data_IF_804326750474
#
_entry.id   IF_804326750474
#
_cell.length_a   1.000
_cell.length_b   1.000
_cell.length_c   1.000
_cell.angle_alpha   90.00
_cell.angle_beta   90.00
_cell.angle_gamma   90.00
#
_symmetry.space_group_name_H-M   'P 1'
#
loop_
_entity.id
_entity.type
_entity.pdbx_description
1 polymer ?
#
# COMPACT_ATOMS: atom_id res chain seq x y z
N UNK A 1 -9.02 12.38 29.42
CA UNK A 1 -8.05 12.26 28.55
C UNK A 1 -6.79 10.90 28.83
N UNK A 2 -6.66 10.40 27.50
CA UNK A 2 -6.10 9.12 27.65
C UNK A 2 -4.81 9.30 26.96
N UNK A 3 -3.50 7.98 27.89
CA UNK A 3 -2.41 8.03 27.13
C UNK A 3 -1.92 6.59 26.55
N UNK A 4 -0.78 6.50 25.87
CA UNK A 4 -0.02 5.22 25.51
C UNK A 4 1.13 5.46 26.79
N UNK A 5 1.72 4.86 27.43
CA UNK A 5 2.29 5.00 28.18
C UNK A 5 3.50 3.34 27.37
N UNK A 6 3.94 4.49 27.56
CA UNK A 6 5.69 3.12 26.59
C UNK A 6 6.74 3.12 27.26
N UNK A 7 6.66 1.80 27.83
CA UNK A 7 8.13 1.82 28.84
C UNK A 7 9.22 0.55 27.70
N UNK A 8 10.46 1.16 27.71
CA UNK A 8 11.57 0.55 27.12
C UNK A 8 12.15 0.16 28.72
N UNK A 9 12.30 -1.38 28.70
CA UNK A 9 12.94 -2.05 29.55
C UNK A 9 14.39 -2.83 29.16
N UNK A 10 14.46 -2.19 27.43
CA UNK A 10 15.88 -2.84 27.13
C UNK A 10 17.00 -1.68 27.99
N UNK A 11 18.15 -2.42 28.38
CA UNK A 11 19.87 -1.87 28.56
C UNK A 11 19.93 -1.23 27.77
N UNK A 12 19.29 -0.24 26.79
CA UNK A 12 19.98 0.90 25.87
C UNK A 12 18.55 1.37 25.49
N UNK A 13 18.85 2.51 24.96
CA UNK A 13 17.66 3.12 24.09
C UNK A 13 17.22 2.63 22.75
N UNK A 14 15.97 2.73 22.70
CA UNK A 14 15.15 2.62 22.09
C UNK A 14 14.36 3.29 21.24
N UNK A 15 14.12 3.70 19.57
CA UNK A 15 13.30 4.53 18.73
C UNK A 15 12.51 4.06 18.36
N UNK A 16 11.13 4.92 18.55
CA UNK A 16 9.63 4.11 17.93
C UNK A 16 9.21 5.12 16.78
N UNK A 17 8.94 4.65 15.99
CA UNK A 17 7.75 5.98 14.88
C UNK A 17 6.21 5.61 15.13
N UNK A 18 5.97 7.14 15.62
CA UNK A 18 5.11 6.95 16.34
C UNK A 18 3.94 7.69 14.78
N UNK A 19 2.86 6.48 14.42
CA UNK A 19 2.25 6.94 13.46
C UNK A 19 0.66 7.70 13.73
N UNK A 20 0.30 8.01 12.87
CA UNK A 20 -1.58 8.75 12.87
C UNK A 20 -1.08 9.80 13.91
N UNK A 21 -1.87 9.92 15.15
CA UNK A 21 -2.41 11.65 15.68
C UNK A 21 -1.49 11.39 16.72
N UNK A 22 -0.41 9.82 17.17
CA UNK A 22 0.33 9.98 18.32
C UNK A 22 1.77 10.83 17.96
N UNK A 23 1.79 11.31 19.28
CA UNK A 23 3.32 12.58 19.23
C UNK A 23 3.58 12.91 17.93
N UNK A 24 2.57 13.46 17.27
CA UNK A 24 2.38 14.33 15.82
C UNK A 24 3.22 14.04 15.38
N UNK A 25 3.12 12.48 14.89
CA UNK A 25 3.93 12.00 13.65
C UNK A 25 5.02 12.04 13.66
N UNK A 26 5.90 12.43 15.22
CA UNK A 26 7.31 12.46 15.47
C UNK A 26 8.41 10.67 15.88
N UNK A 27 9.21 10.63 15.37
CA UNK A 27 9.64 9.40 16.10
C UNK A 27 10.29 9.82 17.70
N UNK A 28 10.02 9.00 18.89
CA UNK A 28 10.32 8.96 19.73
C UNK A 28 11.47 8.20 20.15
N UNK A 29 12.04 8.75 20.76
CA UNK A 29 13.21 7.81 21.61
C UNK A 29 13.61 7.66 22.98
N UNK A 30 12.98 6.30 23.56
CA UNK A 30 13.03 6.20 24.92
C UNK A 30 14.46 5.62 25.83
N UNK A 31 14.59 6.16 26.42
CA UNK A 31 16.32 5.75 26.67
C UNK A 31 16.43 4.53 27.56
N UNK A 32 17.22 4.22 27.95
CA UNK A 32 17.27 2.27 28.71
C UNK A 32 15.94 2.68 30.12
N UNK A 33 15.83 2.00 30.21
CA UNK A 33 14.75 1.55 31.40
C UNK A 33 13.93 2.64 31.61
N UNK A 34 14.03 3.70 30.76
CA UNK A 34 12.95 4.96 30.53
C UNK A 34 11.42 4.43 30.15
N UNK A 35 10.81 5.55 29.93
CA UNK A 35 9.15 5.86 29.77
C UNK A 35 8.79 7.02 29.25
N UNK A 36 7.66 6.63 28.63
CA UNK A 36 6.72 8.13 27.59
C UNK A 36 5.78 7.66 28.04
N UNK A 37 4.57 9.18 27.85
CA UNK A 37 3.35 8.99 27.95
C UNK A 37 3.29 10.06 26.41
N UNK A 38 2.68 9.09 25.70
CA UNK A 38 1.50 10.08 24.77
C UNK A 38 0.33 10.29 24.44
N UNK A 39 0.20 11.41 24.46
CA UNK A 39 -1.65 11.78 24.43
C UNK A 39 -2.35 11.06 23.40
N UNK A 40 -3.15 10.25 23.53
CA UNK A 40 -4.46 9.93 22.98
C UNK A 40 -5.69 9.68 23.16
N UNK A 41 -6.11 11.19 22.51
CA UNK A 41 -7.30 11.19 22.87
C UNK A 41 -8.77 10.51 22.03
N UNK A 42 -10.05 9.99 22.22
CA UNK A 42 -10.59 9.13 21.93
C UNK A 42 -11.26 9.61 20.20
N UNK A 43 -11.38 8.58 19.55
CA UNK A 43 -11.73 9.10 18.33
C UNK A 43 -9.77 8.74 17.00
N UNK A 44 -9.18 8.95 18.20
CA UNK A 44 -7.51 8.47 17.43
C UNK A 44 -7.72 7.14 16.69
N UNK A 45 -6.38 7.08 16.20
CA UNK A 45 -5.60 6.09 15.43
C UNK A 45 -4.50 6.18 14.73
N UNK A 46 -3.34 4.88 15.14
CA UNK A 46 -2.47 4.54 14.66
C UNK A 46 -1.80 4.26 15.36
N UNK A 47 -0.28 3.84 15.41
CA UNK A 47 0.65 3.11 15.45
C UNK A 47 1.90 3.38 16.06
N UNK A 48 2.31 2.74 17.08
CA UNK A 48 3.28 2.81 17.90
C UNK A 48 5.15 1.59 17.00
N UNK A 49 5.77 1.62 16.34
CA UNK A 49 6.84 0.53 15.71
C UNK A 49 7.44 0.99 16.05
N UNK A 50 8.46 -0.31 16.65
CA UNK A 50 10.05 -0.29 17.62
C UNK A 50 10.44 -0.21 15.73
N UNK A 51 11.66 0.69 15.84
CA UNK A 51 12.76 0.62 15.35
C UNK A 51 14.05 -0.15 14.97
N UNK A 52 14.95 -0.94 14.47
CA UNK A 52 15.69 -2.12 14.48
C UNK A 52 16.92 -1.50 13.49
N UNK A 53 18.07 -0.75 13.99
CA UNK A 53 18.98 -0.99 12.88
C UNK A 53 18.21 -0.17 11.92
N UNK A 54 17.48 1.23 11.83
CA UNK A 54 16.96 2.02 10.71
C UNK A 54 15.93 0.52 9.87
N UNK A 55 15.40 -0.32 10.60
CA UNK A 55 14.71 -1.02 10.11
C UNK A 55 13.18 -1.38 10.93
N UNK A 56 12.12 -0.78 10.54
CA UNK A 56 10.56 -0.92 11.30
C UNK A 56 10.56 -2.53 11.64
N UNK A 57 10.29 -2.56 12.72
CA UNK A 57 10.47 -4.48 13.29
C UNK A 57 8.48 -4.09 14.12
N UNK A 58 8.76 -4.70 15.29
CA UNK A 58 6.95 -4.86 16.01
C UNK A 58 6.63 -3.98 16.10
N UNK A 59 5.17 -3.99 15.55
CA UNK A 59 4.08 -2.69 15.82
C UNK A 59 2.66 -3.24 17.21
N UNK A 60 2.55 -2.04 17.79
CA UNK A 60 1.37 -1.69 18.66
C UNK A 60 0.35 -0.98 17.78
N UNK A 61 -0.61 -1.25 17.07
CA UNK A 61 -1.00 -0.99 16.41
C UNK A 61 -2.54 0.12 17.53
N UNK A 62 -3.24 1.01 17.73
CA UNK A 62 -3.97 1.50 18.80
C UNK A 62 -5.17 2.28 18.07
N UNK A 63 -6.02 1.89 17.99
CA UNK A 63 -7.37 3.06 17.58
C UNK A 63 -8.16 2.91 19.09
N UNK A 64 -7.94 4.59 19.66
CA UNK A 64 -9.41 4.85 21.03
C UNK A 64 -10.78 5.31 20.51
N UNK A 65 -11.26 4.51 21.66
CA UNK A 65 -12.56 4.46 21.36
C UNK A 65 -13.44 4.38 19.98
N UNK A 66 -12.61 3.59 19.08
CA UNK A 66 -13.13 2.92 17.91
C UNK A 66 -14.77 2.10 17.65
N UNK A 67 -14.32 0.61 17.84
CA UNK A 67 -15.52 -0.17 17.42
C UNK A 67 -16.11 -0.07 18.38
N UNK A 68 -17.75 0.31 18.34
CA UNK A 68 -18.45 0.42 19.82
C UNK A 68 -17.88 1.28 20.84
N UNK A 69 -17.30 2.14 20.75
CA UNK A 69 -17.05 2.75 21.99
C UNK A 69 -15.66 2.26 22.51
N UNK A 70 -15.05 1.35 22.05
CA UNK A 70 -14.14 0.74 22.44
C UNK A 70 -12.53 0.58 21.63
N UNK A 71 -11.61 0.49 22.78
CA UNK A 71 -10.18 0.45 22.25
C UNK A 71 -9.94 -0.77 21.13
N UNK A 72 -9.56 -0.94 20.46
CA UNK A 72 -8.79 -1.47 19.81
C UNK A 72 -7.16 -1.45 19.75
N UNK A 73 -6.70 -2.66 20.53
CA UNK A 73 -5.19 -2.74 20.11
C UNK A 73 -4.60 -4.14 20.20
N UNK A 74 -3.62 -4.11 18.50
CA UNK A 74 -3.13 -4.52 18.36
C UNK A 74 -1.39 -5.25 18.06
N UNK A 75 -1.09 -6.34 18.61
CA UNK A 75 0.83 -6.70 18.69
C UNK A 75 0.67 -7.29 17.39
N UNK A 76 1.73 -6.46 16.48
CA UNK A 76 2.20 -7.47 14.95
C UNK A 76 3.36 -7.15 14.57
N UNK A 77 3.87 -8.26 14.21
CA UNK A 77 5.16 -8.51 13.80
C UNK A 77 5.35 -8.43 11.94
N UNK A 78 4.13 -8.16 11.73
CA UNK A 78 3.89 -8.09 9.60
C UNK A 78 5.23 -7.68 9.23
N UNK A 79 5.56 -5.96 9.73
CA UNK A 79 6.60 -5.53 9.24
C UNK A 79 8.25 -6.09 9.58
N UNK A 80 8.10 -6.78 10.75
CA UNK A 80 9.27 -7.59 10.39
C UNK A 80 9.64 -7.38 12.23
N UNK A 81 10.48 -7.97 13.03
CA UNK A 81 10.66 -7.72 14.26
C UNK A 81 12.41 -8.08 14.71
N UNK A 82 12.54 -7.62 15.61
CA UNK A 82 14.11 -7.33 16.20
C UNK A 82 13.94 -6.81 17.73
N UNK A 83 13.00 -7.40 18.69
CA UNK A 83 12.98 -6.65 20.12
C UNK A 83 11.32 -7.85 20.18
N UNK A 84 11.46 -7.42 21.27
CA UNK A 84 9.45 -8.12 22.40
C UNK A 84 9.15 -6.76 22.35
N UNK A 85 7.16 -7.12 22.20
CA UNK A 85 6.42 -5.95 22.61
C UNK A 85 5.29 -6.57 22.83
N UNK A 86 4.86 -6.02 24.17
CA UNK A 86 3.47 -6.48 24.51
C UNK A 86 2.25 -5.32 24.64
N UNK A 87 1.50 -5.27 24.49
CA UNK A 87 0.29 -3.83 24.34
C UNK A 87 -1.23 -4.60 25.72
N UNK A 88 -1.19 -3.81 26.86
CA UNK A 88 -2.39 -4.17 27.07
C UNK A 88 -3.19 -2.70 27.42
N UNK A 89 -4.51 -2.67 28.13
CA UNK A 89 -5.23 -1.31 28.68
C UNK A 89 -4.62 -1.50 29.98
N UNK A 90 -4.09 -0.71 30.76
CA UNK A 90 -4.38 -0.10 32.07
C UNK A 90 -5.05 -0.55 32.95
N UNK A 91 -4.50 -1.25 33.96
CA UNK A 91 -5.72 -2.21 34.94
C UNK A 91 -6.05 -3.54 34.53
N UNK A 92 -6.07 -4.14 33.72
CA UNK A 92 -6.21 -5.02 32.74
C UNK A 92 -5.38 -6.24 33.73
N UNK A 93 -5.90 -7.76 34.16
CA UNK A 93 -5.50 -8.44 34.43
C UNK A 93 -4.39 -9.12 34.18
N UNK A 94 -3.18 -9.77 34.78
CA UNK A 94 -2.21 -10.45 34.24
C UNK A 94 -2.40 -11.74 33.41
N UNK A 95 -1.58 -12.14 31.94
CA UNK A 95 -1.96 -12.59 31.05
C UNK A 95 -3.33 -12.43 30.19
N UNK A 96 -3.81 -10.97 30.20
CA UNK A 96 -4.75 -10.19 29.13
C UNK A 96 -3.98 -9.44 27.87
N UNK A 97 -2.70 -8.82 28.32
CA UNK A 97 -2.05 -8.68 27.06
C UNK A 97 -1.94 -9.28 25.86
N UNK A 98 -1.79 -8.39 24.49
CA UNK A 98 -1.55 -8.50 23.34
C UNK A 98 0.03 -8.95 23.02
N UNK A 99 0.43 -9.29 22.17
CA UNK A 99 1.81 -9.79 21.83
C UNK A 99 2.66 -11.06 22.55
N UNK A 100 4.01 -11.39 22.31
CA UNK A 100 4.61 -12.47 22.34
C UNK A 100 5.92 -11.70 23.23
N UNK A 101 5.55 -11.69 24.61
CA UNK A 101 7.09 -11.06 25.58
C UNK A 101 8.55 -11.65 25.34
N UNK A 102 8.45 -12.36 24.75
CA UNK A 102 9.84 -12.97 24.84
C UNK A 102 9.61 -13.78 23.09
N UNK A 103 9.15 -12.67 22.04
CA UNK A 103 9.46 -13.22 20.59
C UNK A 103 10.17 -13.94 19.78
N UNK A 104 11.63 -12.81 20.53
CA UNK A 104 12.89 -12.93 19.71
C UNK A 104 13.45 -14.21 20.26
N UNK A 105 13.66 -14.42 21.76
CA UNK A 105 14.13 -15.59 22.34
C UNK A 105 13.08 -16.77 21.51
N UNK A 106 12.26 -16.69 21.29
CA UNK A 106 11.47 -18.05 20.93
C UNK A 106 11.57 -18.60 19.36
N UNK A 107 11.81 -17.31 19.01
CA UNK A 107 12.37 -16.96 17.02
C UNK A 107 13.75 -17.56 17.19
N UNK A 108 14.99 -17.37 18.25
CA UNK A 108 16.10 -17.53 17.84
C UNK A 108 15.83 -19.65 18.07
N UNK A 109 15.06 -19.50 19.39
CA UNK A 109 15.46 -21.29 20.03
C UNK A 109 14.60 -22.04 18.69
N UNK A 110 13.47 -21.57 18.01
CA UNK A 110 12.87 -22.24 16.55
C UNK A 110 14.28 -22.41 15.90
N UNK A 111 14.34 -21.24 15.13
CA UNK A 111 15.28 -20.81 14.19
C UNK A 111 16.88 -21.93 14.37
N UNK A 112 16.86 -22.16 15.23
CA UNK A 112 18.20 -23.12 15.97
C UNK A 112 18.03 -24.31 15.36
N UNK A 113 16.39 -24.56 15.65
CA UNK A 113 15.70 -26.47 15.36
C UNK A 113 15.83 -26.34 14.48
N UNK A 114 15.91 -25.33 13.18
CA UNK A 114 14.95 -25.96 11.78
C UNK A 114 16.68 -26.88 10.75
N UNK A 115 15.89 -27.17 10.23
CA UNK A 115 16.57 -28.11 9.31
C UNK A 115 17.72 -26.82 8.22
N UNK A 116 19.36 -27.28 7.73
CA UNK A 116 19.51 -26.63 6.59
C UNK A 116 18.67 -25.83 5.53
N UNK A 117 17.68 -26.50 5.13
CA UNK A 117 17.06 -26.35 4.10
C UNK A 117 15.95 -25.55 4.42
N UNK A 118 15.45 -25.50 5.35
CA UNK A 118 14.62 -24.58 5.92
C UNK A 118 15.47 -23.46 6.21
N UNK A 119 16.59 -23.36 6.88
CA UNK A 119 17.08 -21.84 7.07
C UNK A 119 17.80 -21.28 5.46
N UNK A 120 17.58 -22.26 4.48
CA UNK A 120 18.33 -21.63 2.94
C UNK A 120 17.02 -20.91 2.67
N UNK A 121 15.77 -21.28 2.78
CA UNK A 121 14.60 -21.03 2.27
C UNK A 121 14.07 -19.38 3.41
N UNK A 122 14.79 -19.56 4.46
CA UNK A 122 14.64 -18.02 5.04
C UNK A 122 15.95 -16.81 4.71
N UNK A 123 16.82 -17.26 3.66
CA UNK A 123 17.59 -16.46 4.17
C UNK A 123 17.54 -15.18 2.90
N UNK A 124 17.85 -14.11 3.88
CA UNK A 124 17.49 -12.42 3.27
C UNK A 124 16.18 -12.38 4.10
N UNK A 125 15.38 -13.25 5.15
CA UNK A 125 14.53 -12.85 5.05
C UNK A 125 14.97 -12.71 7.55
N UNK A 126 15.56 -14.21 7.51
CA UNK A 126 16.42 -13.97 9.10
C UNK A 126 17.50 -13.48 9.04
N UNK A 127 18.09 -12.66 9.91
CA UNK A 127 19.06 -11.99 10.23
C UNK A 127 19.39 -12.39 11.22
N UNK A 128 21.14 -13.21 10.96
CA UNK A 128 21.72 -12.81 12.36
C UNK A 128 22.70 -12.35 12.73
N UNK A 129 22.93 -12.42 14.04
CA UNK A 129 24.62 -11.88 14.69
C UNK A 129 25.64 -12.39 14.46
N UNK A 130 26.63 -11.77 14.79
CA UNK A 130 28.01 -12.82 14.25
C UNK A 130 27.98 -13.96 15.78
N UNK A 131 27.43 -14.28 16.16
CA UNK A 131 27.36 -15.81 17.13
C UNK A 131 26.33 -16.65 16.51
N UNK A 132 25.90 -16.11 15.57
CA UNK A 132 24.66 -16.80 14.42
C UNK A 132 23.34 -16.88 15.86
N UNK A 133 22.59 -16.27 16.66
CA UNK A 133 21.88 -16.02 16.98
C UNK A 133 20.93 -15.03 15.77
N UNK A 134 19.45 -15.36 16.23
CA UNK A 134 18.51 -14.34 15.37
C UNK A 134 18.60 -13.31 15.87
N UNK A 135 19.17 -11.63 15.45
CA UNK A 135 19.37 -10.52 15.93
C UNK A 135 17.57 -9.94 15.20
N UNK A 136 17.49 -9.63 13.90
CA UNK A 136 16.17 -9.60 13.51
C UNK A 136 15.46 -10.37 12.62
N UNK A 137 14.02 -9.79 12.08
CA UNK A 137 13.34 -10.71 10.74
C UNK A 137 13.40 -10.22 10.02
N UNK A 138 12.91 -10.02 8.46
CA UNK A 138 12.23 -8.93 7.85
C UNK A 138 10.52 -9.38 7.85
N UNK A 139 9.78 -8.44 7.18
CA UNK A 139 8.45 -8.36 7.21
C UNK A 139 7.49 -10.66 6.96
N UNK A 140 6.81 -11.20 7.94
CA UNK A 140 6.58 -12.17 7.32
C UNK A 140 5.49 -12.26 6.08
N UNK A 141 5.08 -11.16 6.04
CA UNK A 141 3.83 -10.67 5.00
C UNK A 141 4.70 -10.52 3.37
N UNK A 142 5.67 -10.43 3.23
CA UNK A 142 6.35 -10.43 2.09
C UNK A 142 7.37 -11.76 1.87
N UNK A 143 6.88 -12.45 2.75
CA UNK A 143 7.54 -13.92 2.36
C UNK A 143 6.56 -14.92 3.51
N UNK A 144 6.09 -16.09 2.63
CA UNK A 144 5.06 -16.99 3.03
C UNK A 144 6.14 -18.13 3.80
N UNK A 145 7.32 -18.52 3.55
CA UNK A 145 8.45 -19.08 4.18
C UNK A 145 8.66 -18.39 5.49
N UNK A 146 9.01 -18.01 5.38
CA UNK A 146 8.96 -16.72 6.91
C UNK A 146 7.69 -16.90 7.64
N UNK A 147 6.33 -16.46 7.06
CA UNK A 147 5.26 -16.62 7.79
C UNK A 147 5.48 -17.94 8.53
N UNK A 148 5.35 -19.20 8.15
CA UNK A 148 5.15 -20.11 8.39
C UNK A 148 6.16 -20.61 9.36
N UNK A 149 6.96 -20.50 9.16
CA UNK A 149 8.30 -20.11 10.62
C UNK A 149 7.50 -19.62 11.69
N UNK A 150 7.70 -18.28 11.74
CA UNK A 150 7.07 -17.76 12.68
C UNK A 150 5.55 -17.90 13.49
N UNK A 151 5.10 -18.34 12.36
CA UNK A 151 4.10 -19.64 12.93
C UNK A 151 3.91 -20.75 14.02
N UNK A 152 5.02 -21.33 13.54
CA UNK A 152 6.12 -22.42 14.41
C UNK A 152 5.89 -22.03 16.46
N UNK A 153 6.25 -20.76 16.26
CA UNK A 153 6.42 -20.37 18.05
C UNK A 153 5.51 -19.18 18.14
N UNK A 154 4.64 -18.32 17.31
CA UNK A 154 4.35 -17.20 17.64
C UNK A 154 2.59 -17.02 17.21
N UNK A 155 2.10 -18.42 16.59
CA UNK A 155 0.60 -18.62 16.12
C UNK A 155 -0.52 -17.94 17.52
N UNK A 156 -1.34 -17.00 16.95
CA UNK A 156 -2.25 -16.31 17.98
C UNK A 156 -1.49 -15.44 19.05
N UNK A 157 -0.27 -15.01 19.02
CA UNK A 157 -0.01 -14.74 20.27
C UNK A 157 0.46 -12.98 19.53
N UNK A 158 0.71 -12.94 17.98
CA UNK A 158 1.26 -11.58 17.55
C UNK A 158 0.66 -11.81 16.44
N UNK A 159 0.19 -11.00 15.66
CA UNK A 159 -0.58 -10.81 14.30
C UNK A 159 0.98 -11.19 13.39
N UNK A 160 0.89 -12.07 12.78
CA UNK A 160 2.22 -12.85 11.91
C UNK A 160 1.73 -12.29 10.56
N UNK A 161 0.58 -12.44 10.08
CA UNK A 161 0.37 -12.49 8.51
C UNK A 161 -1.14 -11.38 7.73
N UNK A 162 -1.41 -11.10 6.97
CA UNK A 162 -2.25 -10.95 6.24
C UNK A 162 -3.75 -11.08 7.06
N UNK A 163 -4.02 -10.31 7.75
CA UNK A 163 -5.43 -11.01 8.60
C UNK A 163 -6.88 -10.65 7.79
N UNK A 164 -7.58 -10.83 8.65
CA UNK A 164 -9.22 -11.15 7.80
C UNK A 164 -9.29 -9.14 7.22
N UNK A 165 -8.70 -9.24 5.90
CA UNK A 165 -9.18 -8.35 5.05
C UNK A 165 -9.32 -8.29 3.90
N UNK A 166 -10.73 -7.76 2.83
CA UNK A 166 -11.22 -7.83 2.00
C UNK A 166 -11.37 -9.11 1.60
N UNK A 167 -12.49 -10.09 2.24
CA UNK A 167 -13.40 -11.49 2.36
C UNK A 167 -12.06 -12.49 2.45
N UNK A 168 -10.48 -12.39 2.87
CA UNK A 168 -10.41 -13.49 3.18
C UNK A 168 -10.22 -13.55 4.80
N UNK A 169 -10.96 -14.74 5.21
CA UNK A 169 -11.13 -14.80 6.61
C UNK A 169 -9.83 -14.45 7.64
N UNK A 170 -8.95 -14.38 7.07
CA UNK A 170 -7.00 -14.23 7.58
C UNK A 170 -6.91 -15.43 8.77
N UNK A 171 -5.95 -15.30 8.99
CA UNK A 171 -5.73 -16.42 10.29
C UNK A 171 -6.85 -16.09 11.28
N UNK A 172 -7.12 -17.48 11.86
CA UNK A 172 -8.42 -17.54 12.78
C UNK A 172 -7.64 -17.09 13.98
N UNK A 173 -6.12 -17.39 14.19
CA UNK A 173 -5.70 -16.89 15.25
C UNK A 173 -5.16 -16.16 15.71
N UNK A 174 -4.78 -14.83 14.11
CA UNK A 174 -4.77 -13.36 14.40
C UNK A 174 -5.62 -13.04 14.70
N UNK A 175 -7.08 -13.25 14.10
CA UNK A 175 -8.25 -12.55 14.53
C UNK A 175 -8.49 -12.60 16.07
N UNK A 176 -8.51 -13.75 16.52
CA UNK A 176 -8.70 -13.72 18.20
C UNK A 176 -8.19 -12.88 19.03
N UNK A 177 -6.89 -12.80 18.72
CA UNK A 177 -6.11 -11.56 19.53
C UNK A 177 -7.17 -10.02 18.82
N UNK A 178 -7.11 -10.09 17.94
CA UNK A 178 -8.07 -8.21 17.30
C UNK A 178 -9.03 -8.11 17.88
N UNK A 179 -9.62 -8.98 19.15
CA UNK A 179 -10.75 -8.51 19.83
C UNK A 179 -10.82 -6.54 20.54
N UNK A 180 -11.83 -6.63 20.96
CA UNK A 180 -11.72 -5.09 21.08
C UNK A 180 -11.74 -5.14 22.91
N UNK A 181 -11.18 -4.13 23.52
CA UNK A 181 -10.63 -4.05 24.93
C UNK A 181 -12.36 -3.57 25.30
N UNK A 182 -12.08 -3.00 26.86
CA UNK A 182 -13.51 -2.74 27.38
C UNK A 182 -13.19 -1.02 27.59
N UNK A 183 -13.68 -0.14 26.98
CA UNK A 183 -14.17 1.07 26.96
C UNK A 183 -12.78 1.25 26.30
N UNK A 184 -12.64 2.68 26.74
CA UNK A 184 -11.40 3.39 26.36
C UNK A 184 -10.75 3.90 27.93
N UNK A 185 -9.25 3.83 27.87
CA UNK A 185 -8.62 3.33 29.11
C UNK A 185 -7.08 3.73 28.21
N UNK A 186 -6.46 4.15 29.18
CA UNK A 186 -4.72 4.09 28.93
C UNK A 186 -4.51 2.59 28.63
N UNK A 187 -3.12 2.91 27.58
CA UNK A 187 -2.40 1.42 27.07
C UNK A 187 -1.22 1.86 27.63
N UNK A 188 -0.85 0.27 27.89
CA UNK A 188 0.64 0.10 28.58
C UNK A 188 0.77 -0.62 27.20
N UNK A 189 2.38 -0.17 26.42
CA UNK A 189 2.80 -0.43 25.57
C UNK A 189 4.51 -0.94 26.12
N UNK A 190 4.96 -2.54 26.56
CA UNK A 190 6.03 -2.76 26.85
C UNK A 190 7.09 -3.18 25.99
N UNK A 191 8.07 -2.48 25.49
CA UNK A 191 9.19 -3.16 25.15
C UNK A 191 10.57 -3.76 25.45
N UNK A 192 11.13 -4.76 25.08
CA UNK A 192 11.62 -5.04 25.49
C UNK A 192 13.25 -6.03 24.76
N UNK A 193 14.44 -6.23 24.61
CA UNK A 193 15.38 -7.15 23.90
C UNK A 193 15.30 -8.79 25.08
N UNK A 194 14.62 -8.07 26.43
CA UNK A 194 14.56 -9.65 27.34
C UNK A 194 13.11 -9.94 27.30
N UNK A 195 12.83 -9.77 28.68
CA UNK A 195 11.54 -9.79 28.62
C UNK A 195 10.35 -8.86 28.79
N UNK A 196 9.11 -8.64 28.06
CA UNK A 196 8.21 -7.28 27.77
C UNK A 196 6.84 -7.82 28.15
N UNK A 197 6.53 -8.31 29.45
CA UNK A 197 5.91 -8.68 30.18
C UNK A 197 5.32 -7.62 30.67
N UNK A 198 4.11 -7.21 30.79
CA UNK A 198 3.79 -6.11 31.70
C UNK A 198 3.94 -6.45 32.69
N UNK A 199 4.20 -7.27 33.66
CA UNK A 199 4.04 -7.53 35.03
C UNK A 199 5.27 -8.36 34.98
N UNK A 200 7.00 -8.79 34.62
CA UNK A 200 7.77 -9.79 34.79
C UNK A 200 8.02 -10.17 36.03
N UNK A 201 7.34 -10.27 37.21
CA UNK A 201 7.79 -10.76 38.31
C UNK A 201 6.30 -11.53 38.45
N UNK A 202 5.48 -11.76 37.45
CA UNK A 202 4.23 -12.80 37.82
C UNK A 202 4.39 -13.88 36.72
N UNK A 203 4.47 -15.49 36.73
CA UNK A 203 4.55 -16.32 36.58
C UNK A 203 3.68 -15.70 35.29
N UNK A 204 4.10 -16.74 33.62
CA UNK A 204 3.63 -16.30 32.50
C UNK A 204 2.18 -17.37 32.49
N UNK A 205 1.22 -16.58 32.50
CA UNK A 205 0.14 -17.20 32.11
C UNK A 205 -0.37 -17.36 30.71
N UNK A 206 0.18 -16.96 30.10
CA UNK A 206 0.05 -17.30 28.30
C UNK A 206 -1.22 -16.66 28.18
N UNK A 207 -1.70 -15.98 26.94
CA UNK A 207 -3.12 -16.98 25.99
C UNK A 207 -2.70 -18.43 26.22
N UNK A 208 -3.03 -19.60 26.54
CA UNK A 208 -2.77 -20.78 26.83
C UNK A 208 -3.55 -21.22 25.17
N UNK A 209 -2.31 -21.83 24.20
CA UNK A 209 -2.24 -22.42 23.11
C UNK A 209 -2.27 -23.86 23.63
N UNK A 210 -4.24 -24.08 23.65
CA UNK A 210 -3.80 -25.44 24.01
C UNK A 210 -3.23 -26.40 22.45
N UNK A 211 -2.03 -27.02 22.86
CA UNK A 211 -1.04 -27.79 22.36
C UNK A 211 -1.79 -28.39 20.81
N UNK A 212 -0.94 -27.74 19.44
CA UNK A 212 -1.11 -28.51 18.49
C UNK A 212 0.28 -29.39 18.31
N UNK A 213 -0.17 -30.75 18.34
CA UNK A 213 0.85 -31.34 17.41
C UNK A 213 1.04 -31.67 16.09
N UNK A 214 1.76 -31.30 15.40
CA UNK A 214 1.83 -30.86 14.30
C UNK A 214 1.78 -31.88 13.68
N UNK A 215 0.91 -32.59 12.60
CA UNK A 215 1.03 -33.85 11.70
C UNK A 215 1.30 -33.37 10.39
N UNK A 216 3.08 -34.07 10.23
CA UNK A 216 2.99 -33.23 8.64
C UNK A 216 2.74 -34.28 7.75
N UNK A 217 1.61 -34.10 6.98
CA UNK A 217 1.28 -34.52 5.58
C UNK A 217 2.20 -34.33 4.94
N UNK A 218 2.99 -35.08 4.18
CA UNK A 218 4.07 -34.89 3.00
C UNK A 218 2.84 -35.07 1.80
N UNK A 219 2.95 -33.67 0.90
CA UNK A 219 2.18 -34.04 -0.13
C UNK A 219 3.31 -34.05 -0.88
N UNK A 220 3.75 -35.32 -1.77
CA UNK A 220 4.30 -35.48 -2.33
C UNK A 220 3.78 -35.52 -4.32
N UNK A 221 4.12 -34.56 -5.27
CA UNK A 221 3.78 -34.91 -6.16
C UNK A 221 4.66 -34.35 -6.71
N UNK A 222 5.15 -35.39 -8.03
CA UNK A 222 6.22 -35.45 -9.08
C UNK A 222 6.34 -34.83 -10.11
N UNK A 223 7.53 -34.19 -10.26
CA UNK A 223 7.83 -32.93 -11.41
C UNK A 223 7.55 -33.77 -12.54
N UNK A 224 7.03 -33.07 -13.76
CA UNK A 224 7.67 -33.46 -15.23
C UNK A 224 8.47 -31.78 -15.98
N UNK A 225 9.28 -32.04 -16.14
CA UNK A 225 9.83 -30.56 -17.94
C UNK A 225 9.08 -30.81 -18.94
N UNK A 226 8.31 -29.32 -19.16
CA UNK A 226 8.26 -29.00 -20.17
C UNK A 226 9.37 -28.14 -20.89
N UNK A 227 10.62 -28.46 -21.81
CA UNK A 227 11.09 -27.81 -22.84
C UNK A 227 10.28 -27.61 -23.72
N UNK A 228 10.42 -26.08 -23.59
CA UNK A 228 10.16 -25.06 -25.49
C UNK A 228 11.53 -24.27 -24.95
N UNK A 229 12.22 -24.63 -26.70
CA UNK A 229 12.91 -24.25 -27.13
C UNK A 229 12.42 -22.93 -28.28
N UNK A 230 12.80 -21.37 -28.13
CA UNK A 230 12.71 -20.56 -28.76
C UNK A 230 14.00 -19.66 -29.55
N UNK A 231 13.96 -20.34 -30.82
CA UNK A 231 15.06 -19.90 -31.19
C UNK A 231 15.09 -18.19 -31.82
N UNK A 232 16.07 -17.53 -31.87
CA UNK A 232 16.13 -16.07 -32.08
C UNK A 232 15.83 -15.85 -34.35
N UNK A 233 15.64 -15.39 -34.38
CA UNK A 233 16.26 -14.18 -35.55
C UNK A 233 16.15 -13.08 -35.01
N UNK A 234 17.32 -12.45 -35.73
CA UNK A 234 16.85 -10.50 -35.99
C UNK A 234 16.81 -11.09 -37.52
N UNK A 235 15.67 -9.72 -37.97
CA UNK A 235 16.67 -8.47 -39.11
C UNK A 235 16.18 -7.51 -39.29
N UNK A 236 16.94 -6.35 -39.10
CA UNK A 236 17.36 -4.95 -39.74
C UNK A 236 16.41 -4.80 -40.67
N UNK A 237 16.30 -4.06 -40.87
CA UNK A 237 15.94 -2.65 -42.67
C UNK A 237 15.17 -1.97 -42.29
N UNK A 238 15.68 -0.87 -42.58
CA UNK A 238 15.98 0.46 -42.69
C UNK A 238 15.47 1.20 -43.70
N UNK A 239 15.08 2.55 -44.22
CA UNK A 239 15.71 2.87 -45.53
C UNK A 239 14.14 2.90 -46.46
N UNK A 240 13.35 4.01 -46.80
CA UNK A 240 13.86 5.55 -47.06
C UNK A 240 12.77 6.54 -47.23
N UNK A 241 13.12 7.80 -47.12
CA UNK A 241 12.80 8.92 -47.37
C UNK A 241 12.99 9.52 -48.57
N UNK A 242 11.38 10.49 -48.97
CA UNK A 242 11.04 10.43 -49.90
C UNK A 242 10.58 12.43 -49.49
N UNK A 243 11.39 13.34 -50.03
CA UNK A 243 11.85 14.58 -50.36
C UNK A 243 10.75 15.12 -51.37
N UNK A 244 9.87 16.06 -51.17
CA UNK A 244 9.36 16.87 -51.97
C UNK A 244 9.54 18.22 -51.40
N UNK A 245 9.91 18.90 -52.38
CA UNK A 245 9.89 20.84 -52.66
C UNK A 245 9.21 20.99 -53.83
N UNK A 246 9.15 22.37 -53.22
CA UNK A 246 8.86 23.62 -53.93
C UNK A 246 7.05 23.17 -54.77
N UNK A 247 6.26 24.64 -54.97
CA UNK A 247 6.75 26.27 -55.19
C UNK A 247 5.42 26.85 -54.20
N UNK A 248 5.85 27.99 -54.13
CA UNK A 248 5.08 29.59 -54.46
C UNK A 248 4.38 29.87 -54.15
N UNK A 249 3.25 30.90 -53.32
CA UNK A 249 1.99 31.70 -53.40
C UNK A 249 1.52 32.20 -54.41
N UNK A 250 0.64 33.05 -54.56
CA UNK A 250 0.77 34.19 -54.12
C UNK A 250 -0.30 34.60 -53.43
N UNK A 251 -0.70 36.16 -52.15
CA UNK A 251 -1.43 36.88 -51.70
C UNK A 251 -2.26 37.25 -51.69
N UNK A 252 -3.07 37.39 -50.77
CA UNK A 252 -4.91 37.82 -50.02
C UNK A 252 -4.32 38.43 -48.76
N UNK A 253 -4.42 39.19 -48.51
CA UNK A 253 -4.22 39.78 -47.10
C UNK A 253 -5.16 39.77 -46.38
N UNK A 254 -5.08 39.73 -45.08
CA UNK A 254 -5.49 40.05 -43.77
C UNK A 254 -4.75 39.80 -42.71
N UNK A 255 -4.61 40.88 -42.04
CA UNK A 255 -4.11 40.95 -40.95
C UNK A 255 -4.67 40.53 -39.97
N UNK A 256 -4.58 39.39 -39.24
CA UNK A 256 -5.29 39.00 -37.89
C UNK A 256 -3.34 39.04 -37.32
N UNK A 257 -3.39 40.03 -36.66
CA UNK A 257 -2.82 39.89 -35.30
C UNK A 257 -2.41 38.88 -34.79
N UNK A 258 -1.18 37.82 -35.03
CA UNK A 258 -1.28 36.62 -33.81
C UNK A 258 -0.43 37.06 -32.78
N UNK A 259 -1.28 37.18 -31.67
CA UNK A 259 -1.37 37.31 -30.70
C UNK A 259 -0.48 36.49 -30.35
N UNK A 260 0.80 36.07 -29.97
CA UNK A 260 1.84 35.02 -29.32
C UNK A 260 1.23 34.85 -28.36
N UNK A 261 1.24 33.50 -28.52
CA UNK A 261 0.41 32.80 -27.58
C UNK A 261 1.36 33.06 -26.36
N UNK A 262 1.20 33.82 -24.96
CA UNK A 262 2.24 34.12 -23.80
C UNK A 262 2.24 32.47 -23.71
N UNK A 263 3.40 32.23 -23.74
CA UNK A 263 3.89 30.62 -22.71
C UNK A 263 3.32 30.93 -21.47
N UNK A 264 1.98 30.77 -21.27
CA UNK A 264 1.72 30.45 -19.80
C UNK A 264 2.60 29.96 -19.36
N UNK A 265 3.29 30.52 -17.88
CA UNK A 265 4.35 29.98 -17.52
C UNK A 265 3.61 28.50 -16.85
N UNK A 266 4.40 26.96 -17.52
CA UNK A 266 4.14 25.76 -16.94
C UNK A 266 3.50 25.91 -15.69
N UNK A 267 2.36 25.24 -15.08
CA UNK A 267 2.02 25.15 -14.14
C UNK A 267 2.45 24.20 -13.08
N UNK A 268 2.94 24.72 -11.74
CA UNK A 268 3.99 24.12 -11.12
C UNK A 268 3.93 22.92 -10.33
N UNK A 269 4.12 22.06 -9.78
CA UNK A 269 4.03 20.90 -9.41
C UNK A 269 2.56 20.79 -8.88
N UNK A 270 2.22 19.16 -9.38
CA UNK A 270 0.64 18.86 -9.41
C UNK A 270 0.11 17.91 -10.72
N UNK A 271 -0.83 18.66 -10.77
CA UNK A 271 -1.46 18.14 -12.54
C UNK A 271 -2.79 19.15 -12.97
N UNK A 272 -2.45 19.13 -14.03
CA UNK A 272 -3.63 19.76 -15.16
C UNK A 272 -4.94 18.61 -14.90
N UNK A 273 -5.67 18.91 -14.65
CA UNK A 273 -7.28 18.35 -14.05
C UNK A 273 -8.60 18.41 -15.31
N UNK A 274 -8.67 17.97 -16.38
CA UNK A 274 -9.93 18.07 -16.94
C UNK A 274 -10.90 17.01 -17.17
N UNK A 275 -11.96 17.60 -17.07
CA UNK A 275 -13.53 17.23 -17.32
C UNK A 275 -14.09 17.10 -18.16
N UNK A 276 -13.62 15.89 -19.22
CA UNK A 276 -13.87 16.12 -20.90
C UNK A 276 -15.17 14.96 -20.85
N UNK A 277 -16.44 15.47 -19.92
CA UNK A 277 -17.35 15.17 -20.27
C UNK A 277 -18.43 16.42 -20.18
N UNK A 278 -19.93 15.60 -20.34
CA UNK A 278 -21.12 16.82 -20.33
C UNK A 278 -21.70 16.86 -19.11
N UNK A 279 -21.37 16.41 -18.32
CA UNK A 279 -21.51 16.89 -16.42
C UNK A 279 -20.82 17.61 -15.50
N UNK A 280 -20.84 18.25 -14.71
CA UNK A 280 -19.58 18.37 -13.66
C UNK A 280 -19.52 17.21 -12.80
N UNK A 281 -18.44 16.98 -12.77
CA UNK A 281 -17.71 15.99 -12.19
C UNK A 281 -16.58 16.27 -10.64
N UNK A 282 -16.49 15.77 -10.01
CA UNK A 282 -15.97 16.19 -8.58
C UNK A 282 -15.05 14.81 -8.29
N UNK A 283 -13.82 15.61 -8.13
CA UNK A 283 -12.41 14.85 -8.30
C UNK A 283 -12.06 14.68 -6.61
N UNK A 284 -11.54 13.42 -6.10
CA UNK A 284 -10.60 13.42 -5.21
C UNK A 284 -9.59 12.74 -5.18
N UNK A 285 -8.76 13.34 -4.44
CA UNK A 285 -6.86 12.77 -4.15
C UNK A 285 -7.21 11.89 -2.99
N UNK A 286 -6.12 11.41 -3.37
CA UNK A 286 -5.94 10.16 -2.63
C UNK A 286 -4.08 10.27 -2.11
N UNK A 287 -4.21 10.18 -1.08
CA UNK A 287 -2.26 9.75 -0.75
C UNK A 287 -2.32 8.16 -0.49
N UNK A 288 -1.05 7.48 -0.95
CA UNK A 288 -1.22 6.48 -0.63
C UNK A 288 -0.51 6.09 0.66
N UNK A 289 -0.96 5.09 1.51
CA UNK A 289 -0.89 4.50 2.59
C UNK A 289 0.92 4.63 2.66
N UNK A 290 1.34 3.64 2.20
CA UNK A 290 2.77 3.42 2.10
C UNK A 290 3.09 4.09 1.20
N UNK A 291 4.74 4.90 0.88
CA UNK A 291 5.38 5.97 0.19
C UNK A 291 7.07 5.55 0.28
N UNK A 292 6.90 4.37 0.01
CA UNK A 292 8.66 3.44 0.08
C UNK A 292 8.71 2.37 0.06
N UNK A 293 9.19 1.80 -1.22
CA UNK A 293 9.48 0.37 -1.46
C UNK A 293 9.02 0.19 -3.17
N UNK A 294 8.36 0.14 -3.42
CA UNK A 294 7.58 0.36 -4.57
C UNK A 294 6.31 -0.41 -4.73
N UNK A 295 5.95 -0.49 -3.67
CA UNK A 295 4.17 -0.79 -3.10
C UNK A 295 3.26 0.46 -2.82
N UNK A 296 2.36 0.75 -3.77
CA UNK A 296 1.30 1.83 -3.76
C UNK A 296 0.24 1.04 -2.44
N UNK A 297 0.37 1.06 -1.30
CA UNK A 297 -0.83 0.93 -0.70
C UNK A 297 -1.83 1.92 -0.93
N UNK A 298 -2.71 1.68 -1.45
CA UNK A 298 -4.13 2.74 -1.65
C UNK A 298 -5.33 2.99 -0.65
N UNK A 299 -5.46 4.35 -0.64
CA UNK A 299 -6.42 4.64 0.55
C UNK A 299 -7.54 4.75 0.00
N UNK A 300 -8.90 4.82 0.17
CA UNK A 300 -9.95 4.58 -0.58
C UNK A 300 -11.15 5.41 0.33
N UNK A 301 -10.93 5.88 1.16
CA UNK A 301 -11.70 5.94 2.63
C UNK A 301 -11.61 7.81 3.23
N UNK A 302 -10.13 8.02 2.98
CA UNK A 302 -9.73 9.55 3.58
C UNK A 302 -9.10 10.25 1.96
N UNK A 303 -9.68 10.75 1.43
CA UNK A 303 -9.62 12.04 0.90
C UNK A 303 -9.15 13.12 1.16
N UNK A 304 -7.68 13.54 0.54
CA UNK A 304 -6.91 14.55 0.98
C UNK A 304 -7.41 15.91 0.62
N UNK A 305 -8.33 15.83 -0.74
CA UNK A 305 -8.65 17.03 -1.34
C UNK A 305 -9.71 16.50 -2.32
N UNK A 306 -10.24 16.98 -2.96
CA UNK A 306 -11.19 17.60 -4.04
C UNK A 306 -11.33 18.77 -4.39
N UNK A 307 -12.18 18.63 -5.81
CA UNK A 307 -11.97 19.57 -7.00
C UNK A 307 -13.32 19.01 -7.91
N UNK A 308 -14.05 20.17 -7.99
CA UNK A 308 -15.44 20.42 -8.57
C UNK A 308 -15.14 20.79 -9.93
N UNK A 309 -15.12 19.98 -11.00
CA UNK A 309 -14.90 20.65 -12.35
C UNK A 309 -16.29 20.51 -13.67
N UNK A 310 -16.28 21.93 -13.83
CA UNK A 310 -17.46 21.78 -15.30
C UNK A 310 -17.37 20.78 -16.72
N UNK A 311 -18.50 20.89 -17.01
CA UNK A 311 -18.17 20.05 -18.61
C UNK A 311 -16.98 20.96 -19.37
N UNK A 312 -16.08 19.88 -19.46
CA UNK A 312 -14.91 20.87 -20.74
C UNK A 312 -13.64 21.40 -19.48
N UNK A 313 -13.99 21.61 -18.14
CA UNK A 313 -13.35 22.65 -17.80
C UNK A 313 -11.77 22.04 -17.10
N UNK A 314 -10.71 22.50 -17.58
CA UNK A 314 -9.19 22.32 -17.30
C UNK A 314 -9.07 22.88 -16.00
N UNK A 315 -8.61 22.40 -14.77
CA UNK A 315 -8.09 23.05 -13.84
C UNK A 315 -6.50 22.66 -13.57
N UNK A 316 -5.77 24.09 -12.96
CA UNK A 316 -4.56 22.99 -12.52
C UNK A 316 -4.48 22.71 -10.66
N UNK A 317 -3.97 22.02 -10.51
CA UNK A 317 -4.29 21.43 -9.15
C UNK A 317 -2.63 21.37 -8.36
N UNK A 318 -2.38 22.23 -7.71
CA UNK A 318 -0.85 22.16 -6.88
C UNK A 318 -0.91 21.32 -6.05
N UNK A 319 -0.28 20.24 -5.59
CA UNK A 319 -0.07 19.43 -4.98
C UNK A 319 1.62 19.29 -4.69
N UNK A 320 2.02 18.99 -3.58
CA UNK A 320 3.02 19.15 -2.91
C UNK A 320 4.22 17.68 -3.64
N UNK A 321 5.56 17.86 -3.87
CA UNK A 321 6.43 17.46 -4.71
C UNK A 321 6.53 15.86 -4.01
N UNK A 322 6.39 15.68 -2.69
CA UNK A 322 6.34 14.30 -2.23
C UNK A 322 4.90 13.73 -2.14
N UNK A 323 3.80 14.27 -2.49
CA UNK A 323 2.70 13.74 -3.35
C UNK A 323 2.81 12.80 -4.17
N UNK A 324 2.25 11.30 -3.99
CA UNK A 324 2.42 10.26 -4.75
C UNK A 324 1.30 9.19 -4.18
N UNK A 325 0.50 8.95 -5.46
CA UNK A 325 -1.34 8.68 -5.15
C UNK A 325 -2.08 8.63 -6.09
N UNK A 326 -3.07 8.70 -6.50
CA UNK A 326 -4.19 9.07 -7.08
C UNK A 326 -5.32 10.06 -7.04
N UNK A 327 -5.46 10.33 -7.97
CA UNK A 327 -7.03 11.06 -8.29
C UNK A 327 -8.02 9.70 -9.13
N UNK A 328 -9.62 10.31 -8.93
CA UNK A 328 -10.78 9.23 -9.23
C UNK A 328 -11.57 10.70 -9.39
N UNK A 329 -12.96 10.37 -10.21
CA UNK A 329 -14.27 10.37 -9.92
C UNK A 329 -14.68 10.26 -8.89
N UNK A 330 -15.60 11.28 -8.08
CA UNK A 330 -16.15 10.41 -6.90
C UNK A 330 -15.42 10.00 -5.79
N UNK A 331 -16.24 9.41 -4.93
CA UNK A 331 -15.48 8.87 -3.81
C UNK A 331 -16.02 7.05 -4.03
N UNK A 332 -16.88 7.15 -4.49
CA UNK A 332 -17.14 5.40 -4.60
C UNK A 332 -16.30 4.45 -5.66
N UNK A 333 -16.07 3.38 -5.14
CA UNK A 333 -15.60 2.05 -6.54
C UNK A 333 -16.67 1.41 -6.33
N UNK A 334 -16.73 0.66 -7.76
CA UNK A 334 -15.47 0.58 -8.62
C UNK A 334 -15.38 2.10 -9.89
N UNK A 335 -13.70 2.37 -9.87
CA UNK A 335 -13.64 3.74 -10.59
C UNK A 335 -12.06 3.55 -11.58
N UNK A 336 -12.08 4.48 -12.58
CA UNK A 336 -11.14 4.60 -13.20
C UNK A 336 -9.72 5.65 -12.46
N UNK A 337 -9.03 5.46 -12.23
CA UNK A 337 -7.55 5.65 -11.33
C UNK A 337 -6.84 6.38 -12.40
N UNK A 338 -6.63 7.71 -12.01
CA UNK A 338 -5.18 8.31 -12.41
C UNK A 338 -3.94 8.01 -11.23
N UNK A 339 -3.07 7.02 -11.47
CA UNK A 339 -2.38 7.17 -10.68
C UNK A 339 -0.95 7.92 -10.78
N UNK A 340 -0.29 8.36 -9.93
CA UNK A 340 1.01 9.50 -10.01
C UNK A 340 1.60 9.45 -8.82
N UNK A 341 3.13 10.07 -9.15
CA UNK A 341 4.04 10.95 -7.83
C UNK A 341 4.24 12.17 -8.63
N UNK A 342 4.01 13.25 -8.02
CA UNK A 342 4.41 14.11 -8.31
C UNK A 342 6.10 13.99 -8.44
N UNK A 343 6.96 13.90 -7.59
CA UNK A 343 8.31 13.70 -7.91
C UNK A 343 8.86 12.35 -7.44
N UNK A 344 9.58 11.68 -8.65
CA UNK A 344 9.86 10.32 -8.46
C UNK A 344 11.46 10.61 -7.81
N UNK A 345 12.04 9.96 -6.60
CA UNK A 345 13.48 9.62 -6.21
C UNK A 345 14.63 9.14 -6.83
N UNK A 346 14.07 8.51 -8.56
CA UNK A 346 15.16 7.69 -8.78
C UNK A 346 15.84 9.01 -10.53
N UNK A 347 14.53 9.55 -10.90
CA UNK A 347 15.09 10.50 -11.35
C UNK A 347 14.54 11.92 -11.59
N UNK A 348 13.56 12.51 -10.57
CA UNK A 348 13.06 13.73 -10.25
C UNK A 348 12.14 14.23 -10.99
N UNK A 349 11.52 13.29 -11.48
CA UNK A 349 10.41 13.89 -12.76
C UNK A 349 8.98 14.01 -12.52
N UNK A 350 8.11 14.14 -12.32
CA UNK A 350 6.54 13.30 -12.38
C UNK A 350 6.72 11.90 -12.82
N UNK A 351 5.84 11.05 -12.37
CA UNK A 351 5.21 10.05 -13.16
C UNK A 351 3.95 9.43 -12.84
N UNK A 352 3.41 9.08 -14.07
CA UNK A 352 1.99 8.84 -13.98
C UNK A 352 1.22 7.53 -14.74
N UNK A 353 0.16 7.11 -14.85
CA UNK A 353 -0.28 5.77 -15.44
C UNK A 353 -2.28 5.65 -15.07
N UNK A 354 -2.75 5.21 -16.02
CA UNK A 354 -3.98 5.00 -15.97
C UNK A 354 -4.37 3.74 -15.19
N UNK A 355 -5.30 3.29 -14.42
CA UNK A 355 -5.15 2.13 -13.63
C UNK A 355 -6.84 1.99 -13.53
N UNK A 356 -7.27 0.43 -14.09
CA UNK A 356 -8.50 -0.27 -14.05
C UNK A 356 -8.68 -1.16 -12.81
N UNK A 357 -7.15 -1.47 -12.33
CA UNK A 357 -7.57 -2.35 -11.02
C UNK A 357 -8.36 -2.59 -10.42
N UNK A 358 -9.55 -1.19 -9.92
CA UNK A 358 -10.29 -1.11 -9.10
C UNK A 358 -11.71 -0.72 -9.80
N UNK A 359 -11.48 -1.04 -10.69
CA UNK A 359 -12.88 -0.79 -11.47
C UNK A 359 -12.84 0.08 -12.90
N UNK A 360 -13.67 0.47 -14.02
CA UNK A 360 -13.26 1.06 -14.77
C UNK A 360 -15.59 2.07 -14.69
N UNK A 361 -15.18 3.47 -14.52
CA UNK A 361 -16.06 4.23 -14.53
C UNK A 361 -16.13 5.08 -15.84
N UNK A 362 -15.19 5.01 -16.93
CA UNK A 362 -15.26 5.76 -17.66
C UNK A 362 -13.46 6.04 -18.04
N UNK A 363 -13.11 6.58 -19.57
CA UNK A 363 -12.26 6.70 -19.74
C UNK A 363 -11.38 7.42 -19.20
N UNK A 364 -9.67 7.51 -19.48
CA UNK A 364 -8.90 8.62 -18.84
C UNK A 364 -7.61 8.14 -19.68
N UNK A 365 -7.04 9.81 -19.74
CA UNK A 365 -5.21 9.72 -20.10
C UNK A 365 -4.56 10.51 -19.44
N UNK A 366 -3.15 10.49 -19.61
CA UNK A 366 -2.40 10.79 -18.82
C UNK A 366 -1.60 11.49 -19.97
N UNK A 367 -0.83 12.67 -19.58
CA UNK A 367 0.13 13.43 -20.61
C UNK A 367 1.28 14.12 -20.03
N UNK A 368 2.96 14.28 -20.69
CA UNK A 368 3.85 15.21 -20.03
C UNK A 368 2.73 16.72 -20.16
N UNK A 369 3.40 17.46 -19.36
CA UNK A 369 3.54 18.93 -19.53
C UNK A 369 4.93 19.78 -19.85
N UNK A 370 6.07 19.07 -19.97
CA UNK A 370 7.31 19.40 -19.99
C UNK A 370 7.23 20.21 -21.67
N UNK A 371 6.57 20.16 -22.80
CA UNK A 371 6.49 20.42 -23.99
C UNK A 371 6.65 19.36 -24.54
N UNK A 372 7.04 17.88 -23.91
CA UNK A 372 7.27 16.73 -24.79
C UNK A 372 6.05 15.92 -25.58
N UNK A 373 4.72 16.35 -24.57
CA UNK A 373 3.56 16.34 -25.00
C UNK A 373 3.20 14.48 -25.34
N UNK A 374 4.27 13.69 -24.79
CA UNK A 374 4.15 12.20 -24.33
C UNK A 374 2.68 11.80 -23.55
N UNK A 375 1.87 11.03 -24.09
CA UNK A 375 0.18 10.30 -23.62
C UNK A 375 0.37 9.10 -23.29
N UNK A 376 -0.54 8.71 -22.20
CA UNK A 376 -0.82 7.19 -22.56
C UNK A 376 -2.72 7.09 -22.19
N UNK A 377 -2.97 6.29 -22.33
CA UNK A 377 -4.21 5.94 -21.83
C UNK A 377 -5.24 5.73 -22.66
N UNK A 378 -6.81 5.58 -22.44
CA UNK A 378 -7.95 5.62 -23.88
C UNK A 378 -8.93 6.33 -23.89
N UNK A 379 -9.17 6.67 -24.64
CA UNK A 379 -11.02 7.82 -24.65
C UNK A 379 -11.82 6.65 -25.06
N UNK A 380 -11.89 5.50 -25.33
CA UNK A 380 -12.64 4.72 -25.99
C UNK A 380 -13.80 4.22 -24.43
N UNK A 381 -14.77 4.14 -24.83
CA UNK A 381 -15.77 4.18 -23.94
C UNK A 381 -15.89 2.71 -23.89
N UNK A 382 -15.26 1.59 -22.82
CA UNK A 382 -15.44 0.01 -22.47
C UNK A 382 -16.29 -0.32 -22.09
N UNK A 383 -17.26 0.57 -21.01
CA UNK A 383 -18.01 0.16 -20.30
C UNK A 383 -19.25 -0.50 -21.24
N UNK A 384 -19.24 0.67 -22.44
CA UNK A 384 -20.25 0.43 -23.49
C UNK A 384 -20.29 -1.42 -23.98
N UNK A 385 -21.20 -1.86 -24.28
CA UNK A 385 -20.71 -3.37 -24.67
C UNK A 385 -20.27 -4.70 -23.94
N UNK A 386 -19.74 -3.98 -22.82
CA UNK A 386 -19.08 -4.67 -22.22
C UNK A 386 -20.09 -6.19 -21.67
N UNK A 387 -19.91 -7.31 -21.56
CA UNK A 387 -20.68 -8.10 -21.18
C UNK A 387 -20.92 -8.09 -19.48
N UNK A 388 -22.21 -8.76 -19.30
CA UNK A 388 -23.09 -8.66 -18.01
C UNK A 388 -22.15 -9.59 -16.91
N UNK A 389 -21.24 -10.31 -17.19
CA UNK A 389 -20.53 -10.82 -16.04
C UNK A 389 -19.13 -9.78 -15.90
N UNK A 390 -18.55 -9.06 -16.91
CA UNK A 390 -18.07 -8.15 -16.83
C UNK A 390 -18.11 -6.75 -15.58
N UNK A 391 -19.20 -6.54 -15.68
CA UNK A 391 -19.92 -5.49 -15.29
C UNK A 391 -20.64 -5.16 -13.89
N UNK A 392 -20.10 -4.32 -12.92
CA UNK A 392 -20.50 -4.10 -11.85
C UNK A 392 -21.36 -2.82 -11.06
N UNK A 393 -21.34 -2.39 -10.04
CA UNK A 393 -22.32 -0.93 -10.17
C UNK A 393 -21.89 -0.26 -8.49
N UNK A 394 -21.81 1.15 -9.35
CA UNK A 394 -21.46 1.64 -7.32
C UNK A 394 -22.29 1.50 -6.59
N UNK A 395 -22.04 2.42 -5.25
CA UNK A 395 -23.40 2.40 -4.38
C UNK A 395 -24.64 3.35 -4.85
N UNK A 396 -24.51 4.15 -5.55
CA UNK A 396 -25.66 4.78 -6.36
C UNK A 396 -26.23 4.05 -7.49
N UNK A 397 -25.70 3.55 -7.61
CA UNK A 397 -26.18 2.14 -8.68
C UNK A 397 -25.79 2.32 -10.24
N UNK A 398 -24.62 3.29 -10.42
CA UNK A 398 -24.32 3.48 -11.63
C UNK A 398 -23.55 2.06 -12.18
N UNK A 399 -23.96 2.12 -13.48
CA UNK A 399 -23.01 0.67 -14.05
C UNK A 399 -21.58 0.72 -14.63
N UNK A 400 -20.68 0.20 -14.23
CA UNK A 400 -19.38 0.30 -14.61
C UNK A 400 -18.62 -1.07 -14.16
N UNK A 401 -17.39 -1.04 -15.17
CA UNK A 401 -16.81 -2.44 -15.43
C UNK A 401 -16.45 -2.64 -13.94
N UNK A 402 -16.61 -4.32 -13.46
CA UNK A 402 -16.16 -4.68 -12.18
C UNK A 402 -14.58 -4.51 -11.78
N UNK A 403 -14.64 -4.14 -10.58
CA UNK A 403 -13.07 -4.05 -10.37
C UNK A 403 -12.23 -5.72 -10.56
N UNK A 404 -11.02 -5.77 -11.48
CA UNK A 404 -10.20 -6.64 -11.99
C UNK A 404 -9.29 -7.32 -10.93
N UNK A 405 -8.94 -6.51 -9.69
CA UNK A 405 -8.26 -7.19 -8.77
C UNK A 405 -9.05 -7.56 -7.43
N UNK A 406 -10.66 -7.01 -7.53
CA UNK A 406 -11.33 -6.79 -6.25
C UNK A 406 -10.58 -5.43 -5.36
N UNK A 407 -11.61 -5.20 -4.02
CA UNK A 407 -10.99 -4.43 -3.07
C UNK A 407 -9.82 -5.13 -2.82
N UNK A 408 -8.36 -4.96 -3.57
CA UNK A 408 -6.88 -5.68 -3.39
C UNK A 408 -7.12 -6.95 -2.67
N UNK A 409 -7.70 -7.76 -2.38
CA UNK A 409 -8.16 -9.39 -2.09
C UNK A 409 -9.64 -10.44 -1.89
N UNK A 410 -10.22 -9.30 -3.14
CA UNK A 410 -10.75 -10.36 -3.86
C UNK A 410 -10.44 -10.97 -5.07
N UNK A 411 -11.66 -11.99 -5.66
CA UNK A 411 -10.48 -13.11 -6.49
C UNK A 411 -11.05 -12.28 -8.13
N UNK A 412 -10.82 -10.59 -7.73
CA UNK A 412 -11.06 -10.33 -9.43
C UNK A 412 -11.98 -10.31 -9.95
N UNK A 413 -12.41 -9.60 -10.92
CA UNK A 413 -13.69 -10.36 -11.91
C UNK A 413 -12.63 -10.49 -13.84
N UNK A 414 -12.75 -11.92 -13.54
CA UNK A 414 -11.93 -11.98 -14.87
C UNK A 414 -12.89 -11.84 -15.88
N UNK A 415 -13.94 -11.82 -15.90
CA UNK A 415 -14.77 -11.64 -17.27
C UNK A 415 -14.53 -9.36 -17.48
N UNK A 416 -14.36 -8.88 -16.47
CA UNK A 416 -14.03 -7.51 -16.62
C UNK A 416 -12.02 -7.78 -17.17
N UNK A 417 -11.54 -8.22 -16.25
CA UNK A 417 -9.84 -8.78 -17.13
C UNK A 417 -10.06 -8.85 -18.61
N UNK A 418 -10.42 -9.72 -18.54
CA UNK A 418 -10.59 -10.62 -20.54
C UNK A 418 -11.40 -9.42 -21.60
N UNK A 419 -11.78 -8.84 -20.72
CA UNK A 419 -13.26 -7.66 -21.66
C UNK A 419 -12.00 -6.03 -21.22
N UNK A 420 -11.18 -6.17 -20.99
CA UNK A 420 -10.37 -4.87 -20.97
C UNK A 420 -9.40 -4.81 -21.66
N UNK A 421 -8.75 -6.18 -21.76
CA UNK A 421 -7.64 -6.61 -22.47
C UNK A 421 -7.79 -6.69 -23.90
N UNK A 422 -8.97 -7.73 -24.24
CA UNK A 422 -9.47 -6.86 -25.46
C UNK A 422 -10.01 -5.61 -25.95
N UNK A 423 -10.16 -4.84 -25.34
CA UNK A 423 -10.83 -3.65 -25.54
C UNK A 423 -9.11 -2.68 -25.73
N UNK A 424 -8.46 -2.87 -24.87
CA UNK A 424 -7.24 -1.93 -24.92
C UNK A 424 -5.91 -2.38 -24.40
N UNK A 425 -5.68 -3.14 -24.81
CA UNK A 425 -4.56 -3.93 -24.07
C UNK A 425 -3.93 -3.67 -23.02
N UNK A 426 -2.86 -4.38 -22.24
CA UNK A 426 -2.12 -3.62 -21.21
C UNK A 426 -1.56 -2.40 -21.15
N UNK A 427 -1.00 -2.32 -22.28
CA UNK A 427 0.42 -0.96 -22.98
C UNK A 427 -0.75 0.11 -22.52
N UNK A 428 -1.67 0.26 -22.49
CA UNK A 428 -2.95 1.60 -21.87
C UNK A 428 -2.95 1.75 -20.83
N UNK A 429 -3.22 0.65 -20.04
CA UNK A 429 -3.71 0.84 -18.58
C UNK A 429 -3.63 -0.38 -17.94
N UNK A 430 -3.13 -0.35 -16.37
CA UNK A 430 -2.88 -1.13 -15.60
C UNK A 430 -4.20 -2.54 -15.39
N UNK A 431 -4.24 -3.11 -16.09
CA UNK A 431 -6.31 -4.10 -16.07
C UNK A 431 -5.68 -4.69 -15.19
N UNK A 432 -4.33 -5.83 -14.87
CA UNK A 432 -4.08 -6.91 -13.56
C UNK A 432 -2.69 -7.19 -13.88
N UNK A 433 -2.47 -6.98 -12.24
CA UNK A 433 -0.66 -6.85 -11.69
C UNK A 433 -0.12 -6.24 -12.75
N UNK A 434 0.88 -6.20 -11.61
CA UNK A 434 2.76 -5.79 -11.76
C UNK A 434 2.33 -4.70 -13.31
N UNK A 435 3.66 -4.87 -13.64
CA UNK A 435 4.78 -4.05 -14.91
C UNK A 435 3.65 -4.63 -16.43
N UNK A 436 4.04 -3.19 -17.37
CA UNK A 436 3.69 -3.19 -18.74
C UNK A 436 2.98 -2.61 -19.50
N UNK A 437 2.50 -1.26 -18.51
CA UNK A 437 2.00 0.01 -18.95
C UNK A 437 3.30 0.97 -18.64
N UNK A 438 3.44 1.23 -19.96
CA UNK A 438 4.94 2.75 -19.96
C UNK A 438 3.57 4.09 -19.41
N UNK A 439 4.86 4.15 -18.09
CA UNK A 439 4.27 5.22 -17.59
C UNK A 439 4.71 7.02 -18.17
N UNK A 440 3.92 7.53 -18.17
CA UNK A 440 4.10 9.14 -18.70
C UNK A 440 4.92 9.62 -17.29
N UNK A 441 6.42 10.53 -18.27
CA UNK A 441 7.14 10.94 -16.94
C UNK A 441 6.61 13.00 -17.85
N UNK A 442 7.14 13.70 -16.81
CA UNK A 442 7.20 14.97 -16.85
C UNK A 442 8.17 15.99 -16.44
N UNK A 443 9.35 16.63 -17.31
CA UNK A 443 10.45 17.14 -15.85
C UNK A 443 9.94 18.18 -15.34
N UNK A 444 8.91 18.54 -15.87
CA UNK A 444 8.10 20.30 -14.65
C UNK A 444 7.40 19.49 -13.40
N UNK A 445 7.64 18.18 -13.57
CA UNK A 445 6.87 17.36 -12.09
C UNK A 445 5.26 18.15 -12.14
N UNK A 446 4.83 18.22 -13.16
CA UNK A 446 3.18 18.34 -13.65
C UNK A 446 2.82 17.73 -15.06
N UNK A 447 1.72 17.25 -14.59
CA UNK A 447 1.15 15.85 -15.76
C UNK A 447 0.06 16.30 -16.05
N UNK A 448 -1.24 16.17 -16.77
CA UNK A 448 -2.57 16.39 -17.47
C UNK A 448 -3.03 15.13 -17.69
N UNK A 449 -4.13 15.18 -16.77
CA UNK A 449 -4.94 13.88 -16.22
C UNK A 449 -6.32 14.80 -17.41
N UNK A 450 -6.66 13.56 -18.29
CA UNK A 450 -8.03 14.22 -18.55
C UNK A 450 -9.16 13.09 -18.53
N UNK A 451 -10.03 12.78 -18.20
CA UNK A 451 -11.25 11.75 -17.47
C UNK A 451 -12.73 12.23 -18.81
N UNK A 452 -12.77 11.18 -19.46
CA UNK A 452 -13.84 11.11 -20.27
C UNK A 452 -15.07 10.36 -19.54
N UNK A 453 -16.04 10.97 -19.48
CA UNK A 453 -17.32 10.14 -19.14
C UNK A 453 -18.47 10.15 -20.38
N UNK A 454 -18.88 8.64 -20.21
CA UNK A 454 -20.06 8.36 -21.23
C UNK A 454 -21.30 8.79 -20.70
#
# INVERSE_FOLDING_TARGET
MHYLRIKNRSNHAQTFQCHGAYNGGKDLTIMANGEANIEAPDGTSGAIIAVHDGVIGEQCEITKSGWMGNDTIDISNIVGAGGNMTCQQVGDPAGKYKGHETFMQACNTAYHKLPQAKKDQLKGHVFLDGSGNVKRIGPPKDSQPLEQFVRTFANGRTYIGVGAWGGNAGNPEDNKQSSAGKGSKDILIVYSNGNAAPDPSKPFTGQSIQGFAMVATANTQPDQPQQVALAAKNDVNAISVNKVENASQPAGAAIKTLAAAATTSAPGPGIQLTNHSAKKNTYYFYDNYWNGNGTAGANFDHPLKHVELAPNQTVHVPLSVSFKGRVQRGRALPATWGEFQVKASNDGKAHGDISLQQGCDGAATVASTDGTGVSNGFTKNIVRGAPAAALGKKPDGEVVLASTEGNWNGPGNQAAVDWENKQLGQGKAYIKGGTGVPDIASKNNCLHFTFYVV
#
